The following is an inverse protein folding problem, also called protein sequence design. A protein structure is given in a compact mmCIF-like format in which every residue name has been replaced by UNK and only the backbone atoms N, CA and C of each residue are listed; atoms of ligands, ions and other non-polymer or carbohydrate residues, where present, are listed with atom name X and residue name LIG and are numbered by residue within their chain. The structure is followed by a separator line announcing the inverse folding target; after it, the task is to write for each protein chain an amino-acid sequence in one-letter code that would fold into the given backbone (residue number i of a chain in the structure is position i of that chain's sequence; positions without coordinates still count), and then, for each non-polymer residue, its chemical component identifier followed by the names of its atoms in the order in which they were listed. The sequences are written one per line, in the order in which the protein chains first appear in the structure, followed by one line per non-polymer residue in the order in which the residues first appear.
data_IF_730143248111
#
_entry.id   IF_730143248111
#
_cell.length_a   1.000
_cell.length_b   1.000
_cell.length_c   1.000
_cell.angle_alpha   90.00
_cell.angle_beta   90.00
_cell.angle_gamma   90.00
#
_symmetry.space_group_name_H-M   'P 1'
#
loop_
_entity.id
_entity.type
_entity.pdbx_description
1 polymer ?
#
# COMPACT_ATOMS: atom_id res chain seq x y z
N UNK A 1 42.09 -14.27 -60.98
CA UNK A 1 41.91 -14.26 -59.58
C UNK A 1 42.09 -15.61 -59.40
N UNK A 2 42.87 -16.24 -58.46
CA UNK A 2 43.05 -17.21 -58.53
C UNK A 2 42.22 -18.23 -57.51
N UNK A 3 41.70 -19.55 -57.47
CA UNK A 3 40.65 -20.13 -56.78
C UNK A 3 40.82 -20.11 -55.32
N UNK A 4 42.36 -19.90 -54.99
CA UNK A 4 42.97 -20.16 -53.87
C UNK A 4 42.54 -18.88 -53.05
N UNK A 5 42.92 -18.25 -53.80
CA UNK A 5 42.19 -16.91 -53.29
C UNK A 5 40.78 -16.23 -52.53
N UNK A 6 40.05 -16.85 -53.39
CA UNK A 6 38.51 -16.67 -53.20
C UNK A 6 38.35 -17.17 -51.94
N UNK A 7 39.05 -18.75 -51.82
CA UNK A 7 38.44 -19.41 -50.34
C UNK A 7 39.18 -18.93 -49.10
N UNK A 8 40.58 -18.49 -49.30
CA UNK A 8 40.86 -17.55 -48.20
C UNK A 8 40.32 -16.34 -47.87
N UNK A 9 39.79 -15.70 -48.47
CA UNK A 9 38.72 -14.50 -48.62
C UNK A 9 37.61 -14.94 -47.77
N UNK A 10 36.59 -16.11 -48.04
CA UNK A 10 35.69 -16.70 -47.64
C UNK A 10 35.93 -17.54 -46.17
N UNK A 11 37.01 -17.56 -46.51
CA UNK A 11 37.42 -18.31 -44.75
C UNK A 11 37.50 -17.21 -43.73
N UNK A 12 38.33 -16.25 -43.94
CA UNK A 12 38.08 -14.81 -43.84
C UNK A 12 36.83 -13.95 -42.82
N UNK A 13 36.38 -13.84 -44.16
CA UNK A 13 34.47 -13.25 -43.50
C UNK A 13 33.88 -14.21 -42.89
N UNK A 14 34.03 -15.97 -43.12
CA UNK A 14 33.12 -16.80 -41.85
C UNK A 14 33.90 -16.69 -40.59
N UNK A 15 35.03 -16.60 -40.82
CA UNK A 15 35.66 -15.96 -39.35
C UNK A 15 35.65 -14.87 -38.76
N UNK A 16 35.54 -13.74 -39.61
CA UNK A 16 35.16 -12.39 -39.37
C UNK A 16 33.69 -12.34 -38.33
N UNK A 17 32.68 -12.91 -38.89
CA UNK A 17 31.22 -13.05 -39.21
C UNK A 17 31.21 -13.82 -37.45
N UNK A 18 31.51 -14.70 -37.64
CA UNK A 18 31.91 -15.96 -36.01
C UNK A 18 32.11 -14.96 -34.96
N UNK A 19 33.11 -14.23 -35.09
CA UNK A 19 33.40 -13.19 -34.52
C UNK A 19 32.75 -12.13 -33.67
N UNK A 20 32.26 -11.62 -34.90
CA UNK A 20 31.05 -10.41 -34.66
C UNK A 20 29.59 -10.66 -34.08
N UNK A 21 29.20 -12.05 -34.01
CA UNK A 21 27.96 -12.39 -33.11
C UNK A 21 28.03 -12.83 -31.67
N UNK A 22 29.26 -12.69 -31.29
CA UNK A 22 29.27 -13.14 -29.40
C UNK A 22 28.74 -11.47 -29.03
N UNK A 23 27.39 -10.88 -28.83
CA UNK A 23 27.05 -10.23 -28.27
C UNK A 23 27.21 -11.09 -27.14
N UNK A 24 27.39 -10.71 -25.90
CA UNK A 24 27.20 -11.61 -25.04
C UNK A 24 25.51 -10.96 -24.43
N UNK A 25 24.91 -12.02 -24.72
CA UNK A 25 24.04 -11.58 -24.17
C UNK A 25 23.69 -11.85 -22.32
N UNK A 26 23.72 -11.14 -21.83
CA UNK A 26 23.55 -10.49 -20.48
C UNK A 26 22.52 -11.24 -20.15
N UNK A 27 22.31 -12.50 -20.11
CA UNK A 27 20.99 -13.32 -19.50
C UNK A 27 20.92 -12.92 -17.98
N UNK A 28 19.84 -11.79 -18.65
CA UNK A 28 19.07 -10.79 -17.22
C UNK A 28 18.40 -11.59 -16.57
N UNK A 29 18.15 -12.92 -17.04
CA UNK A 29 17.31 -13.92 -15.82
C UNK A 29 18.68 -14.58 -15.62
N UNK A 30 19.11 -15.39 -14.79
CA UNK A 30 19.80 -16.59 -14.06
C UNK A 30 19.26 -17.43 -12.58
N UNK A 31 19.09 -18.72 -13.16
CA UNK A 31 19.08 -19.86 -12.24
C UNK A 31 20.53 -20.71 -11.69
N UNK A 32 20.60 -20.56 -10.78
CA UNK A 32 21.35 -21.01 -10.32
C UNK A 32 21.27 -22.90 -9.34
N UNK A 33 22.62 -23.73 -9.83
CA UNK A 33 22.20 -25.18 -9.32
C UNK A 33 21.68 -25.07 -7.59
N UNK A 34 21.70 -24.24 -6.99
CA UNK A 34 21.33 -24.07 -5.74
C UNK A 34 19.46 -23.43 -5.40
N UNK A 35 19.20 -23.84 -6.39
CA UNK A 35 17.94 -23.18 -6.62
C UNK A 35 17.46 -21.58 -6.30
N UNK A 36 18.37 -20.87 -6.62
CA UNK A 36 18.49 -19.45 -6.60
C UNK A 36 18.24 -18.88 -8.07
N UNK A 37 17.38 -17.70 -7.72
CA UNK A 37 17.05 -16.87 -9.03
C UNK A 37 17.74 -15.84 -9.02
N UNK A 38 17.96 -15.13 -10.30
CA UNK A 38 18.18 -13.32 -10.38
C UNK A 38 17.82 -13.03 -11.47
N UNK A 39 17.43 -11.70 -11.32
CA UNK A 39 16.60 -11.04 -12.24
C UNK A 39 17.91 -9.61 -12.18
N UNK A 40 18.24 -9.47 -13.44
CA UNK A 40 19.12 -8.66 -13.93
C UNK A 40 20.47 -8.84 -13.52
N UNK A 41 21.62 -8.28 -13.71
CA UNK A 41 23.19 -8.52 -13.27
C UNK A 41 23.40 -8.46 -11.83
N UNK A 42 23.18 -9.81 -11.73
CA UNK A 42 23.51 -9.55 -10.07
C UNK A 42 23.61 -11.12 -9.51
N UNK A 43 24.27 -10.90 -8.52
CA UNK A 43 24.29 -12.31 -7.72
C UNK A 43 23.31 -12.76 -6.77
N UNK A 44 23.04 -14.06 -6.53
CA UNK A 44 22.08 -14.46 -5.36
C UNK A 44 22.25 -13.83 -4.06
N UNK A 45 21.14 -13.09 -3.34
CA UNK A 45 21.68 -12.79 -2.50
C UNK A 45 21.12 -13.18 -1.18
N UNK A 46 22.25 -13.73 -0.26
CA UNK A 46 22.18 -14.71 0.82
C UNK A 46 21.20 -15.49 1.11
N UNK A 47 19.66 -15.19 1.69
CA UNK A 47 19.16 -16.36 1.68
C UNK A 47 18.08 -16.36 0.98
N UNK A 48 17.72 -15.37 0.18
CA UNK A 48 17.00 -15.12 -0.76
C UNK A 48 16.59 -15.84 -1.98
N UNK A 49 15.78 -16.80 -1.80
CA UNK A 49 15.61 -17.78 -3.47
C UNK A 49 15.53 -17.14 -4.62
N UNK A 50 15.02 -15.76 -4.67
CA UNK A 50 15.12 -14.38 -5.80
C UNK A 50 15.62 -13.50 -5.42
N UNK A 51 16.24 -12.98 -6.31
CA UNK A 51 17.22 -11.51 -6.24
C UNK A 51 16.86 -11.02 -7.47
N UNK A 52 16.35 -9.72 -7.57
CA UNK A 52 15.72 -8.63 -8.11
C UNK A 52 16.68 -7.06 -8.33
N UNK A 53 17.87 -7.68 -9.19
CA UNK A 53 18.50 -5.73 -9.54
C UNK A 53 17.67 -5.11 -10.55
N UNK A 54 17.60 -4.04 -10.04
CA UNK A 54 16.41 -2.87 -10.87
C UNK A 54 15.99 -1.96 -9.55
N UNK A 55 14.73 -1.06 -10.15
CA UNK A 55 14.04 -0.18 -9.10
C UNK A 55 12.86 -0.28 -8.88
N UNK A 56 12.12 -2.23 -8.64
CA UNK A 56 11.40 -2.54 -8.47
C UNK A 56 10.71 -3.60 -8.94
N UNK A 57 9.87 -4.05 -9.09
CA UNK A 57 8.71 -4.87 -9.75
C UNK A 57 7.40 -4.18 -10.20
N UNK A 58 6.76 -4.09 -11.22
CA UNK A 58 5.57 -3.46 -11.58
C UNK A 58 4.94 -4.60 -12.54
N UNK A 59 3.39 -4.30 -11.83
CA UNK A 59 2.33 -5.66 -12.35
C UNK A 59 1.46 -4.57 -12.96
N UNK A 60 1.23 -5.01 -13.93
CA UNK A 60 -0.06 -4.69 -14.80
C UNK A 60 -1.20 -5.48 -15.45
N UNK A 61 -2.44 -4.78 -14.82
CA UNK A 61 -3.70 -5.82 -15.18
C UNK A 61 -4.24 -5.62 -16.63
N UNK A 62 -4.75 -6.42 -17.58
CA UNK A 62 -5.29 -6.11 -18.59
C UNK A 62 -6.07 -4.85 -18.66
N UNK A 63 -6.80 -4.54 -17.75
CA UNK A 63 -7.33 -3.36 -18.02
C UNK A 63 -7.23 -1.96 -17.77
N UNK A 64 -5.68 -2.02 -17.62
CA UNK A 64 -4.84 -0.56 -17.42
C UNK A 64 -4.78 -0.24 -15.62
N UNK A 65 -4.75 -1.05 -14.92
CA UNK A 65 -4.80 -1.08 -12.96
C UNK A 65 -3.56 -1.46 -13.10
N UNK A 66 -2.32 -1.03 -12.43
CA UNK A 66 -1.40 -1.53 -12.25
C UNK A 66 -0.89 -1.50 -10.03
N UNK A 67 -0.08 -2.33 -10.05
CA UNK A 67 0.79 -1.73 -8.76
C UNK A 67 2.33 -1.95 -8.82
N UNK A 68 2.72 -1.45 -7.67
CA UNK A 68 4.08 -1.99 -7.90
C UNK A 68 5.05 -1.70 -6.17
N UNK A 69 6.28 -1.80 -6.76
CA UNK A 69 6.82 -1.64 -5.22
C UNK A 69 8.38 -1.22 -5.87
N UNK A 70 8.44 -0.48 -5.60
CA UNK A 70 9.49 0.91 -5.73
C UNK A 70 10.93 0.46 -4.78
N UNK A 71 11.90 0.52 -5.45
CA UNK A 71 13.16 0.25 -4.72
C UNK A 71 13.97 1.37 -5.17
N UNK A 72 14.11 2.47 -4.83
CA UNK A 72 14.61 3.83 -5.03
C UNK A 72 15.73 4.93 -4.15
N UNK A 73 16.87 4.92 -4.08
CA UNK A 73 17.66 5.95 -3.09
C UNK A 73 17.59 6.74 -2.29
N UNK A 74 15.77 6.94 -2.57
CA UNK A 74 15.47 8.00 -1.46
C UNK A 74 14.18 6.97 -1.00
N UNK A 75 13.87 5.65 -1.34
CA UNK A 75 12.68 5.09 -0.19
C UNK A 75 12.27 4.26 -1.29
N UNK A 76 11.65 3.23 -0.19
CA UNK A 76 11.09 1.95 -0.94
C UNK A 76 9.02 2.82 -0.53
N UNK A 77 8.32 2.08 -1.57
CA UNK A 77 6.62 2.31 -2.12
C UNK A 77 6.37 1.12 -2.31
N UNK A 78 5.02 1.32 -2.03
CA UNK A 78 3.84 0.50 -2.34
C UNK A 78 2.91 1.38 -2.76
N UNK A 79 3.09 1.48 -4.15
CA UNK A 79 2.27 2.47 -5.33
C UNK A 79 1.00 2.20 -6.16
N UNK A 80 0.04 1.87 -6.44
CA UNK A 80 -1.32 1.77 -7.01
C UNK A 80 -1.61 2.90 -7.98
N UNK A 81 -1.93 2.63 -9.11
CA UNK A 81 -2.83 3.70 -9.66
C UNK A 81 -4.23 3.81 -8.75
N UNK A 82 -4.94 3.02 -7.98
CA UNK A 82 -5.86 3.64 -7.42
C UNK A 82 -5.92 4.09 -6.53
N UNK A 83 -6.23 4.75 -5.86
CA UNK A 83 -6.56 5.57 -4.88
C UNK A 83 -6.13 4.94 -3.08
N UNK A 84 -5.71 4.06 -3.66
CA UNK A 84 -6.44 2.84 -2.54
C UNK A 84 -5.09 1.33 -2.58
N UNK A 85 -4.48 1.37 -1.94
CA UNK A 85 -3.63 0.02 -1.71
C UNK A 85 -4.33 -1.09 -0.53
N UNK A 86 -5.18 -1.47 -0.98
CA UNK A 86 -6.16 -3.26 -0.04
C UNK A 86 -4.78 -4.16 0.43
N UNK A 87 -5.36 -4.11 1.86
CA UNK A 87 -4.73 -5.35 2.34
C UNK A 87 -5.82 -6.41 2.63
N UNK A 88 -5.68 -7.31 1.91
CA UNK A 88 -7.01 -8.67 1.87
C UNK A 88 -7.05 -9.77 2.17
N UNK A 89 -7.58 -10.67 2.93
CA UNK A 89 -7.58 -11.97 2.80
C UNK A 89 -8.87 -12.60 2.08
N UNK A 90 -7.83 -13.62 1.14
CA UNK A 90 -8.75 -13.86 -0.26
C UNK A 90 -9.45 -14.46 0.60
N UNK A 91 -9.29 -15.90 1.56
CA UNK A 91 -9.31 -17.06 2.20
C UNK A 91 -10.97 -16.54 2.47
N UNK A 92 -10.23 -15.35 3.61
CA UNK A 92 -11.71 -15.24 4.58
C UNK A 92 -12.55 -14.18 3.57
N UNK A 93 -12.13 -13.39 2.85
CA UNK A 93 -13.04 -12.47 2.59
C UNK A 93 -13.03 -11.64 2.96
N UNK A 94 -12.45 -10.83 3.95
CA UNK A 94 -11.68 -9.99 4.84
C UNK A 94 -10.49 -8.95 4.84
N UNK A 95 -10.82 -8.30 5.10
CA UNK A 95 -9.37 -6.59 5.87
C UNK A 95 -8.42 -7.68 6.09
N UNK A 96 -6.97 -7.42 5.98
CA UNK A 96 -5.72 -7.76 7.20
C UNK A 96 -5.82 -6.48 8.33
N UNK A 97 -5.16 -7.31 9.28
CA UNK A 97 -4.71 -5.94 10.06
C UNK A 97 -3.49 -5.69 9.59
N UNK A 98 -3.04 -4.03 9.99
CA UNK A 98 -1.71 -4.02 9.82
C UNK A 98 -0.47 -3.61 10.70
N UNK A 99 0.40 -4.01 11.02
CA UNK A 99 1.34 -3.68 12.39
C UNK A 99 2.45 -2.48 12.29
N UNK A 100 2.48 -1.77 12.99
CA UNK A 100 3.31 -0.96 12.01
C UNK A 100 4.17 0.03 13.48
N UNK A 101 5.03 0.47 13.63
CA UNK A 101 5.19 1.06 14.57
C UNK A 101 4.98 3.04 14.97
N UNK A 102 4.54 3.23 13.44
CA UNK A 102 4.15 4.63 13.85
C UNK A 102 3.33 4.90 12.38
N UNK A 103 2.35 5.87 12.28
CA UNK A 103 1.61 5.87 10.85
C UNK A 103 1.64 7.32 10.71
N UNK A 104 2.33 8.12 9.94
CA UNK A 104 2.96 9.30 9.12
C UNK A 104 1.99 9.55 7.89
N UNK A 105 0.58 10.24 8.46
CA UNK A 105 -0.26 11.24 7.35
C UNK A 105 0.08 12.23 6.65
N UNK A 106 0.22 12.43 5.51
CA UNK A 106 1.05 13.31 4.78
C UNK A 106 -0.01 14.83 5.20
N UNK A 107 0.51 15.84 5.20
CA UNK A 107 -0.56 16.73 6.00
C UNK A 107 0.85 18.33 5.66
N UNK A 108 1.52 18.49 4.78
CA UNK A 108 2.16 19.83 4.65
C UNK A 108 1.05 20.63 4.08
N UNK A 109 1.13 21.63 4.48
CA UNK A 109 0.52 22.86 4.15
C UNK A 109 0.56 23.53 2.81
N UNK A 110 1.74 23.31 1.83
CA UNK A 110 2.12 23.39 0.43
C UNK A 110 1.29 22.70 -0.54
N UNK A 111 0.45 21.41 0.26
CA UNK A 111 -0.48 20.68 -0.08
C UNK A 111 -1.81 21.15 0.02
N UNK A 112 -2.34 22.17 0.45
CA UNK A 112 -3.63 22.71 0.81
C UNK A 112 -4.01 23.40 0.38
N UNK A 113 -5.39 23.85 -0.11
CA UNK A 113 -6.05 24.80 -0.52
C UNK A 113 -7.15 25.13 0.04
N UNK A 114 -7.90 26.31 0.43
CA UNK A 114 -9.15 26.61 0.97
C UNK A 114 -9.25 26.30 2.40
N UNK A 115 -7.86 26.29 3.42
CA UNK A 115 -7.99 26.09 4.91
C UNK A 115 -8.91 26.95 5.36
N UNK A 116 -9.80 26.35 6.34
CA UNK A 116 -10.86 27.22 7.19
C UNK A 116 -11.04 26.36 8.75
N UNK A 117 -11.26 27.11 9.56
CA UNK A 117 -11.98 26.24 11.02
C UNK A 117 -12.50 25.40 10.42
N UNK A 118 -12.68 24.75 11.35
CA UNK A 118 -13.80 23.84 11.88
C UNK A 118 -15.42 24.65 12.67
N UNK A 119 -16.20 24.07 12.26
CA UNK A 119 -17.41 24.65 13.39
C UNK A 119 -18.05 23.33 13.60
N UNK A 120 -19.19 24.38 14.73
CA UNK A 120 -20.11 22.86 15.04
C UNK A 120 -19.62 21.88 15.29
N UNK A 121 -18.07 21.49 15.58
CA UNK A 121 -17.82 20.06 15.97
C UNK A 121 -18.54 19.48 17.35
N UNK A 122 -18.68 20.39 18.60
CA UNK A 122 -18.73 19.78 19.36
C UNK A 122 -20.59 19.12 19.46
N UNK A 123 -21.71 19.63 18.52
CA UNK A 123 -22.88 19.09 18.00
C UNK A 123 -22.75 18.02 17.05
N UNK A 124 -21.26 17.67 16.68
CA UNK A 124 -21.50 17.07 15.68
C UNK A 124 -21.08 15.63 17.01
N UNK A 125 -19.52 16.00 17.61
CA UNK A 125 -19.40 14.68 18.37
C UNK A 125 -20.34 14.31 19.03
N UNK A 126 -21.60 14.90 19.95
CA UNK A 126 -22.37 14.94 20.77
C UNK A 126 -23.81 13.60 19.88
N UNK A 127 -23.33 13.61 18.48
CA UNK A 127 -24.23 13.38 17.62
C UNK A 127 -23.71 11.46 17.40
N UNK A 128 -22.66 11.58 17.05
CA UNK A 128 -21.91 10.29 17.62
C UNK A 128 -21.80 9.25 18.01
N UNK A 129 -22.22 7.87 18.13
CA UNK A 129 -22.74 6.59 18.76
C UNK A 129 -21.43 5.85 19.14
N UNK A 130 -20.78 5.87 19.82
CA UNK A 130 -19.55 4.49 20.19
C UNK A 130 -20.42 3.41 20.60
N UNK A 131 -20.05 2.22 20.06
CA UNK A 131 -20.75 1.24 20.21
C UNK A 131 -19.55 -0.16 20.04
N UNK A 132 -19.79 -1.62 20.69
CA UNK A 132 -18.88 -2.51 21.01
C UNK A 132 -19.78 -3.23 19.73
N UNK A 133 -19.07 -4.32 19.02
CA UNK A 133 -19.70 -4.94 18.07
C UNK A 133 -18.40 -6.05 17.65
N UNK A 134 -19.32 -6.89 17.10
CA UNK A 134 -18.40 -8.25 16.45
C UNK A 134 -18.83 -8.05 15.01
N UNK A 135 -17.62 -8.36 14.35
CA UNK A 135 -17.72 -8.50 12.70
C UNK A 135 -18.51 -9.87 12.58
N UNK A 136 -20.00 -9.68 11.37
CA UNK A 136 -20.62 -11.09 11.19
C UNK A 136 -19.83 -11.73 10.57
N UNK A 137 -19.18 -11.72 9.54
CA UNK A 137 -18.05 -12.49 9.09
C UNK A 137 -17.01 -13.35 10.14
N UNK A 138 -18.08 -14.41 10.14
CA UNK A 138 -17.21 -15.60 11.33
C UNK A 138 -16.84 -16.70 10.51
N UNK A 139 -16.04 -16.41 9.95
CA UNK A 139 -14.84 -17.14 8.94
C UNK A 139 -14.23 -17.47 9.86
N UNK A 140 -14.14 -18.71 10.91
CA UNK A 140 -13.45 -18.94 11.69
C UNK A 140 -12.93 -20.25 11.09
N UNK A 141 -11.73 -19.93 9.92
CA UNK A 141 -10.45 -20.86 9.78
C UNK A 141 -10.30 -21.34 11.15
N UNK A 142 -9.82 -22.33 11.46
CA UNK A 142 -9.21 -23.16 12.06
C UNK A 142 -7.52 -23.13 11.25
N UNK A 143 -7.35 -21.60 11.69
CA UNK A 143 -5.64 -21.50 11.49
C UNK A 143 -5.36 -21.50 12.79
N UNK A 144 -4.05 -22.02 12.98
CA UNK A 144 -3.29 -22.31 14.56
C UNK A 144 -2.44 -20.98 15.11
N UNK A 145 -3.21 -19.81 14.22
CA UNK A 145 -2.48 -18.48 14.82
C UNK A 145 -4.21 -17.29 15.09
N UNK A 146 -4.77 -17.70 16.68
CA UNK A 146 -6.01 -17.17 16.44
C UNK A 146 -4.88 -15.72 17.25
N UNK A 147 -5.38 -14.47 16.77
CA UNK A 147 -5.51 -13.47 16.78
C UNK A 147 -6.49 -13.31 17.83
N UNK A 148 -6.05 -12.78 19.20
CA UNK A 148 -7.38 -12.31 19.88
C UNK A 148 -6.85 -11.39 20.28
N UNK A 149 -8.36 -10.16 20.41
CA UNK A 149 -8.53 -8.93 20.50
C UNK A 149 -8.39 -9.30 21.54
N UNK A 150 -8.05 -8.16 22.84
CA UNK A 150 -8.13 -8.40 24.42
C UNK A 150 -9.28 -8.30 24.64
N UNK A 151 -9.87 -9.49 25.83
CA UNK A 151 -11.00 -8.99 26.47
C UNK A 151 -12.04 -10.11 25.85
N UNK A 152 -13.55 -9.49 25.67
CA UNK A 152 -14.65 -10.27 25.20
C UNK A 152 -14.80 -11.13 23.85
N UNK A 153 -13.85 -10.50 22.69
CA UNK A 153 -13.76 -10.73 21.51
C UNK A 153 -14.29 -9.63 20.74
N UNK A 154 -15.31 -8.45 21.38
CA UNK A 154 -15.97 -7.57 21.06
C UNK A 154 -14.52 -6.24 20.12
N UNK A 155 -14.74 -5.98 19.40
CA UNK A 155 -14.33 -4.59 19.15
C UNK A 155 -15.27 -3.03 19.31
N UNK A 156 -14.87 -2.08 19.30
CA UNK A 156 -15.18 -0.80 19.75
C UNK A 156 -15.00 0.51 18.59
N UNK A 157 -15.81 0.56 18.59
CA UNK A 157 -15.76 1.53 17.20
C UNK A 157 -17.45 2.52 16.94
N UNK A 158 -17.22 2.98 15.92
CA UNK A 158 -18.83 3.39 14.98
C UNK A 158 -19.12 2.73 14.21
N UNK A 159 -20.41 3.45 13.80
CA UNK A 159 -21.27 2.28 12.50
C UNK A 159 -21.14 3.97 11.43
N UNK A 160 -20.20 3.41 10.23
CA UNK A 160 -19.99 4.03 9.24
C UNK A 160 -21.20 4.81 8.63
N UNK A 161 -22.36 4.48 8.43
CA UNK A 161 -23.90 4.74 8.01
C UNK A 161 -24.47 6.03 8.75
N UNK A 162 -23.90 6.04 10.09
CA UNK A 162 -24.52 6.74 11.29
C UNK A 162 -23.46 8.27 11.62
N UNK A 163 -22.11 8.07 11.08
CA UNK A 163 -21.00 8.39 10.61
C UNK A 163 -21.19 9.78 9.70
N UNK A 164 -21.62 9.12 8.59
CA UNK A 164 -21.82 9.55 7.17
C UNK A 164 -22.79 10.72 7.40
N UNK A 165 -23.99 10.54 7.82
CA UNK A 165 -25.22 11.41 8.48
C UNK A 165 -25.03 12.68 9.30
N UNK A 166 -23.42 12.63 10.14
CA UNK A 166 -22.79 13.40 10.88
C UNK A 166 -22.03 14.39 10.21
N UNK A 167 -21.08 13.66 9.82
CA UNK A 167 -19.63 13.65 8.87
C UNK A 167 -18.99 13.09 8.18
N UNK A 168 -19.80 13.33 7.09
CA UNK A 168 -19.72 12.56 5.63
C UNK A 168 -18.02 12.75 5.07
N UNK A 169 -17.73 13.79 5.43
CA UNK A 169 -16.08 13.81 5.27
C UNK A 169 -14.84 13.02 5.41
N UNK A 170 -15.50 12.54 6.79
CA UNK A 170 -14.73 11.11 7.34
C UNK A 170 -15.10 9.86 6.83
N UNK A 171 -15.73 9.43 6.15
CA UNK A 171 -16.43 8.72 5.23
C UNK A 171 -16.21 8.36 3.99
N UNK A 172 -15.22 6.96 3.12
CA UNK A 172 -15.66 6.47 2.15
C UNK A 172 -16.19 5.20 1.72
N UNK A 173 -17.13 5.43 0.74
CA UNK A 173 -17.60 4.41 -0.11
C UNK A 173 -16.72 3.71 -0.73
N UNK A 174 -16.05 2.30 -0.91
CA UNK A 174 -15.41 1.85 -1.78
C UNK A 174 -16.19 1.47 -3.18
N UNK A 175 -15.47 0.63 -3.97
CA UNK A 175 -15.90 0.28 -5.27
C UNK A 175 -17.34 -0.98 -5.17
N UNK A 176 -16.76 -2.03 -3.95
CA UNK A 176 -17.90 -2.20 -3.66
C UNK A 176 -19.48 -2.40 -2.83
N UNK A 177 -19.31 -0.92 -2.92
CA UNK A 177 -20.30 -0.19 -1.94
C UNK A 177 -20.28 -0.41 -0.10
N UNK A 178 -19.00 -0.88 -0.05
CA UNK A 178 -18.79 -0.96 1.84
C UNK A 178 -18.03 0.42 2.17
N UNK A 179 -18.57 0.78 3.07
CA UNK A 179 -18.23 2.37 4.22
C UNK A 179 -17.02 1.99 5.23
N UNK A 180 -16.44 2.75 5.17
CA UNK A 180 -14.96 2.68 5.48
C UNK A 180 -14.79 4.47 6.39
N UNK A 181 -14.53 4.27 7.59
CA UNK A 181 -14.36 5.12 8.78
C UNK A 181 -12.90 5.95 8.66
N UNK A 182 -12.43 7.15 8.15
CA UNK A 182 -11.18 7.27 8.42
C UNK A 182 -11.07 8.48 10.18
N UNK A 183 -10.78 7.09 11.26
CA UNK A 183 -10.62 7.53 12.40
C UNK A 183 -9.46 8.48 13.00
N UNK A 184 -8.81 9.11 11.68
CA UNK A 184 -7.62 10.01 11.88
C UNK A 184 -8.39 11.18 11.87
N UNK A 185 -9.01 11.49 10.75
CA UNK A 185 -9.62 12.46 10.46
C UNK A 185 -10.73 12.82 11.56
N UNK A 186 -10.95 12.09 12.54
CA UNK A 186 -12.02 12.62 13.75
C UNK A 186 -10.91 13.06 14.69
N UNK A 187 -9.82 13.21 14.90
CA UNK A 187 -9.06 13.88 15.81
C UNK A 187 -9.39 15.22 15.49
N UNK A 188 -9.22 16.22 14.83
CA UNK A 188 -9.23 17.42 14.87
C UNK A 188 -10.57 18.30 15.15
N UNK A 189 -11.57 16.88 14.31
CA UNK A 189 -13.14 17.50 14.79
C UNK A 189 -13.25 17.67 16.67
N UNK A 190 -12.39 16.06 17.39
CA UNK A 190 -12.20 16.19 18.63
C UNK A 190 -11.65 17.32 19.23
N UNK A 191 -10.50 17.86 18.33
CA UNK A 191 -9.86 18.75 19.71
C UNK A 191 -10.97 20.23 19.39
N UNK A 192 -11.17 20.61 18.17
CA UNK A 192 -12.70 21.72 18.23
C UNK A 192 -13.35 21.59 18.91
N UNK A 193 -14.12 19.77 18.91
CA UNK A 193 -14.83 20.21 20.33
C UNK A 193 -14.95 20.50 21.27
N UNK A 194 -13.29 19.85 21.76
CA UNK A 194 -13.20 19.96 23.50
C UNK A 194 -12.40 21.56 23.75
N UNK A 195 -12.20 22.51 22.24
CA UNK A 195 -11.84 23.68 22.44
C UNK A 195 -13.07 24.50 23.46
N UNK A 196 -14.21 23.85 22.50
CA UNK A 196 -15.34 24.92 22.54
C UNK A 196 -16.14 24.51 23.76
N UNK A 197 -16.07 23.51 23.92
CA UNK A 197 -16.46 22.67 25.37
C UNK A 197 -15.88 23.48 26.15
N UNK A 198 -14.38 23.44 26.03
CA UNK A 198 -13.39 24.32 27.40
C UNK A 198 -13.94 25.95 27.84
N UNK A 199 -14.18 26.73 26.66
CA UNK A 199 -14.73 28.10 26.85
C UNK A 199 -16.32 28.55 26.84
N UNK A 200 -16.92 27.33 27.07
CA UNK A 200 -18.25 27.09 27.78
C UNK A 200 -18.36 26.68 29.04
N UNK A 201 -17.04 26.15 29.63
CA UNK A 201 -17.04 25.90 31.21
C UNK A 201 -16.42 26.97 31.88
N UNK A 202 -15.44 27.47 31.09
CA UNK A 202 -15.27 29.15 31.69
C UNK A 202 -16.16 29.86 31.32
N UNK A 203 -16.90 30.30 30.85
CA UNK A 203 -18.30 30.89 30.76
C UNK A 203 -19.16 31.07 31.89
N UNK A 204 -19.13 29.96 32.17
CA UNK A 204 -20.19 29.50 33.02
C UNK A 204 -19.60 29.25 34.88
N UNK A 205 -18.41 29.16 34.40
CA UNK A 205 -17.47 29.55 36.00
C UNK A 205 -17.16 31.36 36.23
N UNK A 206 -17.30 31.87 35.33
CA UNK A 206 -16.99 33.47 35.43
C UNK A 206 -18.78 34.37 35.60
N UNK A 207 -19.62 33.44 35.60
CA UNK A 207 -21.43 34.05 35.59
C UNK A 207 -21.34 33.98 37.59
#
# INVERSE_FOLDING_TARGET
MNNRTKFGIMRVIISLFLTTTYTVANAQIKYYSNGKLTFGNTEPYEFYHQTIYGNGMYFKCKTGNFFQIDVTPVGTRLASHSDQVVFYNTQTSTFNSIQVKNVYNYSDASAKTNVANLTNSLNSVLQLRPVTYTFADNHSIASDVSYTTGGDGKEIGLIAQEVEQVLPNVVLTDNEGKKLINYTAIIPVLIDAIQTLQAEVESLKNR
#
